data_IF_292316502728
#
_entry.id   IF_292316502728
#
_cell.length_a   1.000
_cell.length_b   1.000
_cell.length_c   1.000
_cell.angle_alpha   90.00
_cell.angle_beta   90.00
_cell.angle_gamma   90.00
#
_symmetry.space_group_name_H-M   'P 1'
#
loop_
_entity.id
_entity.type
_entity.pdbx_description
1 polymer ?
#
# COMPACT_ATOMS: atom_id res chain seq x y z
N UNK A 1 -22.57 -28.64 4.98
CA UNK A 1 -22.05 -26.96 4.89
C UNK A 1 -21.38 -26.37 3.65
N UNK A 2 -21.42 -25.72 2.86
CA UNK A 2 -20.98 -25.42 1.53
C UNK A 2 -19.52 -24.96 2.16
N UNK A 3 -18.75 -25.47 1.46
CA UNK A 3 -16.97 -25.22 1.54
C UNK A 3 -16.68 -23.81 1.00
N UNK A 4 -16.06 -23.36 1.89
CA UNK A 4 -15.95 -21.65 2.01
C UNK A 4 -14.37 -21.25 1.35
N UNK A 5 -14.15 -20.94 0.23
CA UNK A 5 -12.92 -20.94 -1.01
C UNK A 5 -12.34 -19.19 -0.12
N UNK A 6 -11.88 -19.34 0.84
CA UNK A 6 -11.10 -18.05 1.39
C UNK A 6 -10.45 -16.82 0.58
N UNK A 7 -9.33 -17.52 -0.54
CA UNK A 7 -9.06 -16.71 -1.79
C UNK A 7 -10.07 -15.63 -2.65
N UNK A 8 -11.16 -16.85 -2.77
CA UNK A 8 -12.10 -15.79 -3.55
C UNK A 8 -13.04 -15.22 -2.62
N UNK A 9 -13.16 -15.32 -1.89
CA UNK A 9 -13.51 -14.08 -0.68
C UNK A 9 -13.17 -12.75 -0.44
N UNK A 10 -11.48 -12.97 -0.27
CA UNK A 10 -10.58 -11.92 0.05
C UNK A 10 -10.34 -11.08 -1.54
N UNK A 11 -10.57 -12.19 -2.56
CA UNK A 11 -10.73 -11.18 -3.79
C UNK A 11 -11.74 -10.50 -3.77
N UNK A 12 -12.91 -10.96 -3.93
CA UNK A 12 -14.47 -10.45 -3.70
C UNK A 12 -13.92 -8.95 -2.65
N UNK A 13 -13.46 -9.09 -1.38
CA UNK A 13 -13.42 -7.96 -0.76
C UNK A 13 -12.50 -7.20 -1.21
N UNK A 14 -11.50 -7.70 -2.16
CA UNK A 14 -10.32 -6.39 -2.19
C UNK A 14 -11.66 -5.56 -3.50
N UNK A 15 -12.13 -6.30 -4.56
CA UNK A 15 -12.42 -5.89 -5.70
C UNK A 15 -13.57 -4.52 -5.04
N UNK A 16 -14.14 -5.20 -3.89
CA UNK A 16 -15.02 -3.74 -3.67
C UNK A 16 -14.70 -3.31 -2.79
N UNK A 17 -13.40 -3.15 -2.27
CA UNK A 17 -12.36 -1.61 -1.93
C UNK A 17 -12.24 -1.26 -3.06
N UNK A 18 -11.95 -1.60 -4.01
CA UNK A 18 -11.42 -0.66 -5.45
C UNK A 18 -12.72 -0.09 -5.77
N UNK A 19 -13.88 -0.83 -6.17
CA UNK A 19 -15.06 -0.60 -6.58
C UNK A 19 -15.22 1.16 -5.48
N UNK A 20 -15.03 1.01 -4.38
CA UNK A 20 -15.65 2.13 -3.75
C UNK A 20 -14.53 3.26 -3.71
N UNK A 21 -13.46 3.16 -4.07
CA UNK A 21 -12.58 4.19 -4.50
C UNK A 21 -12.89 4.55 -6.09
N UNK A 22 -13.19 4.08 -7.07
CA UNK A 22 -13.96 4.43 -8.18
C UNK A 22 -15.08 5.78 -8.02
N UNK A 23 -16.03 5.45 -7.06
CA UNK A 23 -17.28 7.10 -6.60
C UNK A 23 -16.14 7.90 -5.28
N UNK A 24 -14.85 7.61 -4.98
CA UNK A 24 -14.41 8.33 -4.38
C UNK A 24 -14.18 9.76 -4.76
N UNK A 25 -13.99 11.04 -3.85
CA UNK A 25 -14.91 12.36 -4.16
C UNK A 25 -12.79 13.08 -5.43
N UNK A 26 -12.24 12.11 -4.83
CA UNK A 26 -10.35 12.88 -5.75
C UNK A 26 -9.90 11.70 -6.23
N UNK A 27 -10.50 11.02 -6.40
CA UNK A 27 -9.96 9.63 -7.48
C UNK A 27 -9.49 10.03 -8.90
N UNK A 28 -10.24 11.11 -10.06
CA UNK A 28 -9.55 11.36 -11.05
C UNK A 28 -8.39 11.85 -11.11
N UNK A 29 -8.32 12.99 -9.91
CA UNK A 29 -7.28 13.90 -9.43
C UNK A 29 -6.04 13.30 -9.17
N UNK A 30 -5.87 11.91 -8.36
CA UNK A 30 -5.29 11.15 -8.00
C UNK A 30 -4.80 10.01 -9.18
N UNK A 31 -5.38 9.04 -9.69
CA UNK A 31 -5.17 8.51 -10.89
C UNK A 31 -4.77 9.11 -11.92
N UNK A 32 -4.84 10.06 -12.49
CA UNK A 32 -3.72 10.81 -13.66
C UNK A 32 -2.73 11.18 -12.96
N UNK A 33 -2.37 11.22 -11.29
CA UNK A 33 -0.88 11.61 -11.33
C UNK A 33 -0.64 10.36 -11.16
N UNK A 34 -1.02 9.10 -10.00
CA UNK A 34 -0.60 8.02 -9.52
C UNK A 34 -0.53 6.79 -10.20
N UNK A 35 -1.42 7.20 -11.28
CA UNK A 35 -1.65 5.17 -11.96
C UNK A 35 -2.58 4.82 -10.32
N UNK A 36 -2.12 3.65 -10.64
CA UNK A 36 -2.86 2.50 -9.53
C UNK A 36 -1.48 2.16 -8.35
N UNK A 37 -0.67 3.46 -8.67
CA UNK A 37 0.27 3.02 -7.30
C UNK A 37 0.25 4.16 -6.44
N UNK A 38 -1.06 4.34 -5.92
CA UNK A 38 -1.11 5.28 -4.87
C UNK A 38 -0.77 4.59 -3.49
N UNK A 39 -0.94 3.42 -3.13
CA UNK A 39 -0.53 3.10 -2.51
C UNK A 39 0.92 2.92 -1.61
N UNK A 40 1.66 3.39 -2.56
CA UNK A 40 3.09 3.31 -2.54
C UNK A 40 3.22 4.76 -1.18
N UNK A 41 2.65 5.81 -1.95
CA UNK A 41 2.56 7.02 -1.04
C UNK A 41 2.15 7.12 -0.02
N UNK A 42 0.75 6.24 0.23
CA UNK A 42 0.54 6.25 1.68
C UNK A 42 1.45 4.92 2.53
N UNK A 43 1.87 4.67 2.19
CA UNK A 43 3.06 3.74 3.10
C UNK A 43 3.72 5.12 3.31
N UNK A 44 4.65 4.92 2.10
CA UNK A 44 5.76 6.27 2.97
C UNK A 44 5.34 7.26 3.62
N UNK A 45 4.19 7.68 3.27
CA UNK A 45 3.70 9.14 4.05
C UNK A 45 3.57 8.43 5.64
N UNK A 46 3.09 7.22 5.67
CA UNK A 46 2.86 6.62 7.01
C UNK A 46 3.95 5.98 7.94
N UNK A 47 5.11 5.80 7.01
CA UNK A 47 5.88 5.44 7.86
C UNK A 47 7.43 6.67 7.61
N UNK A 48 7.26 7.72 7.35
CA UNK A 48 8.48 8.88 7.22
C UNK A 48 8.97 9.31 8.23
N UNK A 49 9.08 8.26 9.26
CA UNK A 49 10.49 8.68 10.17
C UNK A 49 11.06 7.43 10.29
N UNK A 50 11.23 6.75 9.35
CA UNK A 50 11.92 5.54 9.17
C UNK A 50 12.45 5.19 7.78
N UNK A 51 13.82 4.83 7.31
CA UNK A 51 14.77 5.19 6.23
C UNK A 51 13.80 3.70 5.68
N UNK A 52 13.04 4.10 4.06
CA UNK A 52 12.63 2.80 3.76
C UNK A 52 13.22 2.88 2.39
N UNK A 53 13.48 1.13 2.41
CA UNK A 53 14.18 0.74 0.98
C UNK A 53 13.45 -0.12 0.15
N UNK A 54 13.37 -0.12 -1.49
CA UNK A 54 12.93 -1.34 -2.05
C UNK A 54 12.36 -2.30 -1.73
N UNK A 55 13.89 -2.90 -1.01
CA UNK A 55 13.04 -4.46 -0.02
C UNK A 55 11.99 -4.53 0.76
N UNK A 56 11.57 -3.26 1.78
CA UNK A 56 11.01 -3.38 2.25
C UNK A 56 9.24 -3.17 1.85
N UNK A 57 9.12 -2.47 0.80
CA UNK A 57 8.17 -2.33 -0.16
C UNK A 57 7.85 -3.63 -0.63
N UNK A 58 8.71 -5.05 -1.29
CA UNK A 58 8.48 -6.11 -1.36
C UNK A 58 8.06 -6.91 -0.53
N UNK A 59 8.18 -6.79 0.57
CA UNK A 59 8.02 -7.13 1.75
C UNK A 59 6.60 -7.56 2.21
N UNK A 60 6.31 -5.91 2.26
CA UNK A 60 5.34 -5.23 3.17
C UNK A 60 4.07 -5.69 2.04
N UNK A 61 4.61 -5.07 0.28
CA UNK A 61 3.09 -5.65 -0.35
C UNK A 61 3.06 -6.84 -1.04
N UNK A 62 4.08 -7.86 -0.49
CA UNK A 62 4.13 -8.97 -1.39
C UNK A 62 4.53 -8.93 -3.20
N UNK A 63 5.15 -8.07 -3.53
CA UNK A 63 5.44 -7.70 -4.92
C UNK A 63 7.35 -8.57 -5.22
N UNK A 64 7.42 -8.70 -6.38
CA UNK A 64 8.49 -9.23 -6.97
C UNK A 64 9.71 -7.81 -7.02
N UNK A 65 10.53 -8.36 -6.90
CA UNK A 65 11.70 -7.17 -7.08
C UNK A 65 11.57 -6.81 -8.62
N UNK A 66 11.28 -7.45 -9.14
CA UNK A 66 10.81 -6.96 -11.15
C UNK A 66 9.86 -5.83 -10.88
N UNK A 67 8.67 -6.38 -10.32
CA UNK A 67 7.40 -5.31 -10.10
C UNK A 67 7.71 -3.88 -9.27
N UNK A 68 8.41 -4.22 -8.30
CA UNK A 68 9.00 -3.25 -7.38
C UNK A 68 10.16 -2.40 -8.22
N UNK A 69 10.59 -2.59 -8.84
CA UNK A 69 11.58 -1.92 -9.53
C UNK A 69 11.03 -0.67 -10.38
N UNK A 70 10.07 -1.46 -10.88
CA UNK A 70 9.23 -1.11 -12.44
C UNK A 70 9.04 -0.09 -11.73
N UNK A 71 7.82 -0.23 -11.10
CA UNK A 71 7.23 0.89 -10.06
C UNK A 71 7.91 1.81 -9.80
N UNK A 72 9.03 1.74 -8.65
CA UNK A 72 9.84 2.79 -8.18
C UNK A 72 10.26 3.53 -9.67
N UNK A 73 10.41 3.30 -10.58
CA UNK A 73 11.09 4.08 -11.49
C UNK A 73 10.13 5.01 -12.35
N UNK A 74 9.19 4.25 -12.32
CA UNK A 74 7.49 4.92 -12.82
C UNK A 74 7.32 6.35 -11.92
N UNK A 75 7.16 5.94 -10.54
CA UNK A 75 7.31 7.29 -9.93
C UNK A 75 8.29 8.45 -9.28
N UNK A 76 9.53 7.73 -10.15
CA UNK A 76 10.75 8.82 -10.10
C UNK A 76 10.66 9.68 -11.11
N UNK A 77 10.04 8.97 -12.19
CA UNK A 77 9.88 9.64 -14.06
C UNK A 77 8.67 10.91 -13.07
N UNK A 78 7.82 10.38 -12.78
CA UNK A 78 6.57 11.22 -12.79
C UNK A 78 6.71 12.31 -11.35
N UNK A 79 8.05 12.17 -10.68
CA UNK A 79 8.48 13.03 -9.82
C UNK A 79 7.38 13.11 -8.56
N UNK A 80 7.52 11.95 -7.98
CA UNK A 80 6.56 11.90 -7.01
C UNK A 80 7.42 11.04 -5.63
N UNK A 81 8.43 10.32 -6.01
CA UNK A 81 9.42 10.04 -4.94
C UNK A 81 11.20 10.31 -5.92
N UNK A 82 11.86 10.12 -4.63
CA UNK A 82 13.37 10.57 -4.57
C UNK A 82 13.74 9.14 -3.90
N UNK A 83 15.53 8.68 -5.07
CA UNK A 83 16.13 7.97 -4.72
C UNK A 83 17.42 8.77 -3.16
N UNK A 84 17.42 8.68 -2.30
CA UNK A 84 18.47 9.47 -1.54
C UNK A 84 19.15 8.20 -1.57
N UNK A 85 20.74 8.60 -1.48
CA UNK A 85 21.84 7.16 -1.27
C UNK A 85 22.16 8.01 0.35
N UNK A 86 22.30 6.58 1.20
CA UNK A 86 22.56 6.67 2.74
C UNK A 86 24.14 6.58 2.67
N UNK A 87 24.62 7.23 3.80
CA UNK A 87 26.59 7.38 3.87
C UNK A 87 26.88 6.21 4.02
N UNK A 88 26.57 4.86 4.67
CA UNK A 88 27.04 3.77 4.76
C UNK A 88 27.50 2.96 3.93
N UNK A 89 26.24 2.50 2.44
CA UNK A 89 26.53 2.13 1.20
C UNK A 89 25.81 3.09 0.51
N UNK A 90 26.47 3.35 -0.89
CA UNK A 90 25.76 3.71 -1.85
C UNK A 90 25.26 2.77 -2.74
N UNK A 91 24.88 1.69 -2.75
CA UNK A 91 24.28 0.88 -3.51
C UNK A 91 22.69 1.03 -3.11
N UNK A 92 22.64 1.27 -1.01
CA UNK A 92 21.38 1.38 -0.58
C UNK A 92 20.87 2.63 -0.41
N UNK A 93 19.93 2.97 -1.21
CA UNK A 93 18.88 4.29 -1.23
C UNK A 93 17.35 4.22 -0.21
N UNK A 94 17.85 5.02 0.23
CA UNK A 94 16.13 5.05 0.88
C UNK A 94 15.37 5.99 0.35
N UNK A 95 13.98 5.74 -0.12
CA UNK A 95 13.03 6.38 -0.94
C UNK A 95 12.05 7.11 0.13
N UNK A 96 12.25 8.44 -0.43
CA UNK A 96 11.05 9.53 -0.19
C UNK A 96 10.42 9.98 -0.80
N UNK A 97 9.41 10.83 -0.63
CA UNK A 97 7.98 11.29 -1.12
C UNK A 97 8.69 12.77 -1.17
N UNK A 98 8.41 13.55 -2.58
CA UNK A 98 8.85 14.80 -3.12
C UNK A 98 7.41 15.76 -2.63
N UNK A 99 7.54 16.57 -2.44
CA UNK A 99 6.42 17.84 -2.17
C UNK A 99 5.20 17.65 -2.92
N UNK A 100 5.47 17.07 -4.40
CA UNK A 100 4.24 16.67 -5.03
C UNK A 100 3.50 15.88 -4.62
N UNK A 101 4.32 14.57 -4.13
CA UNK A 101 3.62 13.16 -3.46
C UNK A 101 2.78 13.85 -2.35
N UNK A 102 3.34 14.75 -1.22
CA UNK A 102 2.41 14.89 -0.02
C UNK A 102 1.22 15.61 0.07
N UNK A 103 1.19 16.80 -1.46
CA UNK A 103 -0.06 16.78 -1.80
C UNK A 103 -0.87 15.86 -2.47
N UNK A 104 -0.58 15.00 -3.42
CA UNK A 104 -1.58 14.12 -3.69
C UNK A 104 -2.00 13.41 -2.34
N UNK A 105 -0.53 13.24 -0.80
CA UNK A 105 -1.31 12.46 -0.41
C UNK A 105 -2.17 12.98 0.75
N UNK A 106 -2.51 14.43 0.53
CA UNK A 106 -3.65 14.54 1.46
C UNK A 106 -5.14 14.59 0.64
N UNK A 107 -4.99 14.40 -0.68
CA UNK A 107 -6.38 14.13 -1.85
C UNK A 107 -6.81 12.88 -0.62
N UNK A 108 -5.30 11.99 -1.40
CA UNK A 108 -5.79 10.57 -0.80
C UNK A 108 -6.68 10.37 0.96
N UNK A 109 -6.14 11.24 1.68
CA UNK A 109 -6.31 11.12 3.38
C UNK A 109 -7.64 10.61 3.64
N UNK A 110 -7.90 11.77 2.73
CA UNK A 110 -9.77 11.79 2.69
C UNK A 110 -10.74 11.04 2.73
N UNK A 111 -10.64 10.37 1.01
CA UNK A 111 -11.07 9.23 0.86
C UNK A 111 -10.40 7.34 1.57
N UNK A 112 -9.20 8.06 1.52
CA UNK A 112 -8.51 6.37 2.20
C UNK A 112 -9.35 6.38 4.19
N UNK A 113 -9.55 7.41 4.90
CA UNK A 113 -10.11 7.05 5.89
C UNK A 113 -11.85 6.75 5.78
N UNK A 114 -12.64 7.66 4.86
CA UNK A 114 -13.43 6.88 4.69
C UNK A 114 -13.87 5.70 4.56
N UNK A 115 -13.35 4.90 3.30
CA UNK A 115 -13.05 3.98 3.32
C UNK A 115 -13.04 2.47 4.44
N UNK A 116 -11.71 3.21 5.05
CA UNK A 116 -11.24 2.34 5.85
C UNK A 116 -12.45 2.18 7.16
N UNK A 117 -13.10 3.72 7.58
CA UNK A 117 -14.37 3.34 8.55
C UNK A 117 -15.45 2.59 7.93
N UNK A 118 -15.53 2.85 6.91
CA UNK A 118 -16.66 1.85 6.27
C UNK A 118 -16.13 0.41 6.24
N UNK A 119 -15.03 0.19 6.11
CA UNK A 119 -15.15 -1.32 6.01
C UNK A 119 -14.80 -2.20 7.53
N UNK A 120 -14.41 -1.29 8.36
CA UNK A 120 -14.46 -1.51 9.64
C UNK A 120 -16.03 -1.74 10.92
N UNK A 121 -17.01 -0.69 10.19
CA UNK A 121 -18.08 -0.36 11.03
C UNK A 121 -18.86 -1.59 11.33
N UNK A 122 -19.35 -1.67 12.73
CA UNK A 122 -20.01 -2.55 13.39
C UNK A 122 -19.05 -3.68 14.17
N UNK A 123 -18.10 -3.75 13.32
CA UNK A 123 -16.73 -4.47 14.34
C UNK A 123 -16.33 -4.36 15.55
N UNK A 124 -15.97 -5.20 16.51
CA UNK A 124 -15.12 -4.40 17.96
C UNK A 124 -14.37 -4.00 17.60
N UNK A 125 -12.89 -3.39 18.35
CA UNK A 125 -11.87 -3.57 18.23
C UNK A 125 -10.86 -5.09 18.71
N UNK A 126 -11.50 -6.00 19.34
CA UNK A 126 -10.92 -6.86 20.21
C UNK A 126 -11.23 -7.89 18.45
N UNK A 127 -12.32 -8.16 17.99
CA UNK A 127 -12.78 -8.19 16.59
C UNK A 127 -11.75 -8.32 15.35
N UNK A 128 -11.47 -6.97 15.69
CA UNK A 128 -10.22 -6.26 14.29
C UNK A 128 -8.69 -7.04 14.60
N UNK A 129 -8.43 -6.70 15.83
CA UNK A 129 -7.39 -7.24 16.13
C UNK A 129 -7.21 -9.26 16.00
N UNK A 130 -8.12 -9.67 16.28
CA UNK A 130 -8.88 -11.37 16.04
C UNK A 130 -8.45 -10.96 14.14
N UNK A 131 -9.02 -9.88 13.85
CA UNK A 131 -9.08 -10.37 12.30
C UNK A 131 -7.50 -10.37 11.86
N UNK A 132 -6.73 -9.30 12.05
CA UNK A 132 -5.81 -8.84 11.40
C UNK A 132 -4.28 -9.95 12.07
N UNK A 133 -4.05 -10.34 13.17
CA UNK A 133 -3.74 -11.64 13.41
C UNK A 133 -4.11 -12.71 12.05
N UNK A 134 -5.53 -13.29 11.70
CA UNK A 134 -5.44 -13.77 11.28
C UNK A 134 -5.26 -13.98 9.17
N UNK A 135 -5.16 -12.55 9.49
CA UNK A 135 -4.55 -11.99 8.31
C UNK A 135 -3.03 -12.23 7.94
N UNK A 136 -2.57 -12.47 9.21
CA UNK A 136 -0.91 -11.75 9.39
C UNK A 136 -0.56 -13.70 9.17
N UNK A 137 -1.28 -14.58 9.64
CA UNK A 137 -0.61 -16.09 9.65
C UNK A 137 -1.18 -16.26 8.49
N UNK A 138 -2.15 -15.83 7.66
CA UNK A 138 -2.55 -16.44 6.17
C UNK A 138 -1.30 -15.72 5.37
N UNK A 139 -0.54 -14.63 5.52
CA UNK A 139 0.21 -14.40 4.99
C UNK A 139 1.61 -15.16 5.22
N UNK A 140 1.65 -14.89 6.13
CA UNK A 140 3.26 -15.90 6.56
C UNK A 140 3.07 -17.02 5.56
N UNK A 141 2.15 -18.12 5.75
CA UNK A 141 2.08 -19.41 4.90
C UNK A 141 2.18 -19.08 3.36
N UNK A 142 2.08 -18.20 2.91
CA UNK A 142 1.94 -17.95 1.62
C UNK A 142 3.62 -17.04 1.20
N UNK A 143 4.24 -16.58 2.77
CA UNK A 143 5.02 -15.60 2.14
C UNK A 143 6.50 -16.53 1.45
N UNK A 144 6.66 -16.07 0.31
CA UNK A 144 7.97 -16.25 -0.39
C UNK A 144 9.34 -16.15 0.20
N UNK A 145 9.24 -15.12 1.50
CA UNK A 145 10.26 -14.36 2.24
C UNK A 145 10.79 -15.25 3.35
N UNK A 146 10.51 -16.89 3.71
CA UNK A 146 10.65 -17.45 4.47
C UNK A 146 11.80 -17.82 4.18
N UNK A 147 13.15 -17.29 4.75
CA UNK A 147 14.25 -18.11 4.18
C UNK A 147 14.79 -19.55 5.41
#
# INVERSE_FOLDING_TARGET
>A
MEKIWFGLELRSLNNLIRRYFEFASHRKEIETVTGNNGWIIRYLAENKDKDIYQKDLEEQFTVTRSTASKVLRLMEQKGLIRRQAVSRDARLKKIVLTEKAWKIKELMREDAEKMEKSLVKGFTEEELQAFYSYLQRMKANLSPFEG
#
